data_IF_012177539645
#
_entry.id   IF_012177539645
#
_cell.length_a   1.000
_cell.length_b   1.000
_cell.length_c   1.000
_cell.angle_alpha   90.00
_cell.angle_beta   90.00
_cell.angle_gamma   90.00
#
_symmetry.space_group_name_H-M   'P 1'
#
loop_
_entity.id
_entity.type
_entity.pdbx_description
1 polymer ?
#
# COMPACT_ATOMS: atom_id res chain seq x y z
N UNK A 1 -14.69 -1.14 11.31
CA UNK A 1 -13.09 -1.39 12.31
C UNK A 1 -12.61 -1.75 10.82
N UNK A 2 -11.52 -3.36 9.82
CA UNK A 2 -11.02 -2.95 8.40
C UNK A 2 -10.69 -2.04 7.58
N UNK A 3 -12.05 -1.89 7.40
CA UNK A 3 -12.44 -0.39 6.48
C UNK A 3 -11.86 0.91 6.66
N UNK A 4 -12.27 1.11 8.42
CA UNK A 4 -12.05 2.61 9.05
C UNK A 4 -10.41 2.65 9.13
N UNK A 5 -9.22 1.33 9.26
CA UNK A 5 -8.22 0.98 9.46
C UNK A 5 -7.97 1.43 7.60
N UNK A 6 -8.06 0.69 7.05
CA UNK A 6 -7.26 1.00 5.54
C UNK A 6 -7.80 2.50 4.84
N UNK A 7 -9.06 2.92 5.73
CA UNK A 7 -9.12 4.74 5.25
C UNK A 7 -8.08 5.61 5.84
N UNK A 8 -8.08 5.30 7.30
CA UNK A 8 -7.08 6.44 7.74
C UNK A 8 -5.56 5.55 7.39
N UNK A 9 -5.42 4.34 7.21
CA UNK A 9 -3.99 4.58 6.51
C UNK A 9 -2.95 5.39 5.43
N UNK A 10 -4.32 4.81 4.69
CA UNK A 10 -4.11 6.22 3.01
C UNK A 10 -4.66 7.87 3.61
N UNK A 11 -5.26 7.31 4.35
CA UNK A 11 -5.39 9.30 4.64
C UNK A 11 -3.90 9.51 5.01
N UNK A 12 -3.75 8.75 5.99
CA UNK A 12 -1.80 9.43 6.74
C UNK A 12 -0.85 9.30 6.11
N UNK A 13 -0.87 8.53 4.68
CA UNK A 13 0.24 8.25 3.66
C UNK A 13 -0.21 9.75 3.13
N UNK A 14 -1.55 10.39 2.65
CA UNK A 14 -1.53 10.86 1.69
C UNK A 14 -1.01 12.33 2.53
N UNK A 15 -1.29 12.75 3.62
CA UNK A 15 -0.87 13.88 4.61
C UNK A 15 0.58 14.04 4.59
N UNK A 16 1.25 12.22 4.69
CA UNK A 16 2.83 12.48 4.81
C UNK A 16 3.02 12.76 3.20
N UNK A 17 2.50 12.19 2.17
CA UNK A 17 3.31 12.94 0.58
C UNK A 17 2.96 14.44 0.66
N UNK A 18 1.98 15.06 0.95
CA UNK A 18 2.00 16.42 1.35
C UNK A 18 2.56 17.38 1.69
N UNK A 19 3.02 16.45 2.52
CA UNK A 19 3.96 17.61 3.78
C UNK A 19 5.44 17.53 3.32
N UNK A 20 6.04 16.03 2.53
CA UNK A 20 7.08 15.86 1.64
C UNK A 20 7.36 16.67 0.55
N UNK A 21 5.93 17.06 -0.13
CA UNK A 21 6.15 17.96 -1.04
C UNK A 21 6.45 19.10 -0.94
N UNK A 22 5.91 19.51 -0.08
CA UNK A 22 6.02 21.15 0.80
C UNK A 22 6.95 21.11 1.02
N UNK A 23 7.98 20.79 1.96
CA UNK A 23 9.34 20.42 2.53
C UNK A 23 10.28 20.52 1.01
N UNK A 24 10.06 19.73 0.00
CA UNK A 24 10.63 19.76 -0.64
C UNK A 24 10.68 21.68 -1.41
N UNK A 25 9.51 21.58 -2.01
CA UNK A 25 9.67 22.47 -2.22
C UNK A 25 10.03 24.28 -2.11
N UNK A 26 9.65 24.12 -0.98
CA UNK A 26 10.25 25.25 -0.11
C UNK A 26 11.72 25.27 0.21
N UNK A 27 12.29 24.03 0.28
CA UNK A 27 14.06 23.68 0.03
C UNK A 27 14.61 24.55 -1.06
N UNK A 28 13.44 24.34 -2.60
CA UNK A 28 14.06 24.71 -3.80
C UNK A 28 13.27 26.42 -3.57
N UNK A 29 12.74 26.83 -3.19
CA UNK A 29 12.13 28.46 -3.43
C UNK A 29 13.35 29.02 -2.45
N UNK A 30 13.91 28.54 -1.28
CA UNK A 30 14.69 29.26 -0.69
C UNK A 30 16.22 29.09 -1.43
N UNK A 31 16.55 28.42 -2.41
CA UNK A 31 18.03 28.08 -3.21
C UNK A 31 18.60 27.20 -2.66
N UNK A 32 17.98 26.43 -1.92
CA UNK A 32 18.88 25.22 -1.01
C UNK A 32 19.13 23.79 -1.72
N UNK A 33 17.75 23.73 -2.65
CA UNK A 33 18.02 22.57 -3.80
C UNK A 33 17.81 22.94 -4.83
N UNK A 34 18.27 22.31 -6.13
CA UNK A 34 18.13 22.78 -7.53
C UNK A 34 16.52 21.53 -7.95
N UNK A 35 16.03 22.78 -8.47
CA UNK A 35 14.47 22.39 -9.21
C UNK A 35 15.04 21.02 -9.83
N UNK A 36 16.19 20.30 -10.81
CA UNK A 36 16.33 19.12 -11.11
C UNK A 36 16.40 18.19 -10.05
N UNK A 37 17.39 18.70 -8.69
CA UNK A 37 17.66 17.91 -7.78
C UNK A 37 16.37 17.60 -7.11
N UNK A 38 15.33 18.55 -6.82
CA UNK A 38 14.14 18.00 -6.35
C UNK A 38 13.21 17.21 -7.00
N UNK A 39 13.18 17.37 -7.97
CA UNK A 39 12.25 16.57 -9.28
C UNK A 39 12.97 15.44 -8.97
N UNK A 40 14.16 14.99 -8.90
CA UNK A 40 14.98 13.64 -9.23
C UNK A 40 14.44 12.95 -7.55
N UNK A 41 14.68 14.08 -6.52
CA UNK A 41 14.46 13.26 -5.34
C UNK A 41 12.99 12.58 -5.45
N UNK A 42 11.51 13.80 -5.72
CA UNK A 42 10.01 13.21 -5.39
C UNK A 42 9.91 11.78 -6.36
N UNK A 43 10.45 11.66 -7.19
CA UNK A 43 10.79 11.24 -8.32
C UNK A 43 11.09 9.47 -7.92
N UNK A 44 12.23 9.46 -7.31
CA UNK A 44 12.70 8.75 -6.44
C UNK A 44 12.15 7.79 -5.74
N UNK A 45 11.29 8.33 -4.56
CA UNK A 45 10.34 8.26 -3.92
C UNK A 45 9.45 7.43 -4.42
N UNK A 46 8.61 7.86 -5.38
CA UNK A 46 7.66 7.69 -6.45
C UNK A 46 7.96 6.24 -6.92
N UNK A 47 9.45 5.98 -6.98
CA UNK A 47 9.46 4.52 -7.82
C UNK A 47 10.14 3.78 -6.92
N UNK A 48 10.52 3.85 -6.04
CA UNK A 48 10.28 3.62 -4.55
C UNK A 48 9.38 2.76 -3.98
N UNK A 49 8.45 3.73 -3.88
CA UNK A 49 6.71 3.64 -3.32
C UNK A 49 6.17 2.53 -4.31
N UNK A 50 6.11 2.55 -5.34
CA UNK A 50 5.83 1.46 -6.34
C UNK A 50 6.33 0.41 -5.96
N UNK A 51 7.48 0.16 -6.30
CA UNK A 51 8.54 -1.18 -6.42
C UNK A 51 7.51 -2.00 -4.60
N UNK A 52 7.92 -0.97 -3.65
CA UNK A 52 7.27 -2.02 -2.35
C UNK A 52 5.89 -1.98 -2.15
N UNK A 53 5.19 -1.07 -2.63
CA UNK A 53 3.58 -1.80 -2.84
C UNK A 53 3.62 -3.01 -3.30
N UNK A 54 4.13 -3.30 -4.60
CA UNK A 54 4.03 -4.54 -5.10
C UNK A 54 4.35 -6.00 -4.32
N UNK A 55 5.17 -5.46 -3.30
CA UNK A 55 5.84 -6.62 -2.09
C UNK A 55 4.69 -6.75 -1.08
N UNK A 56 3.90 -5.32 -0.75
CA UNK A 56 3.24 -5.12 0.20
C UNK A 56 2.09 -5.75 -0.26
N UNK A 57 1.71 -5.69 -1.70
CA UNK A 57 0.38 -6.06 -1.89
C UNK A 57 0.46 -8.00 -1.65
N UNK A 58 1.98 -8.42 -1.98
CA UNK A 58 1.74 -10.15 -2.13
C UNK A 58 1.93 -10.50 -0.59
N UNK A 59 2.66 -9.57 0.43
CA UNK A 59 2.51 -9.70 2.17
C UNK A 59 1.06 -10.04 2.16
N UNK A 60 0.31 -9.01 2.48
CA UNK A 60 -0.87 -8.49 2.30
C UNK A 60 -1.82 -10.18 1.73
N UNK A 61 -1.77 -10.17 0.76
CA UNK A 61 -2.26 -11.47 0.18
C UNK A 61 -2.14 -12.58 0.97
N UNK A 62 -0.94 -13.11 1.43
CA UNK A 62 -0.33 -13.96 2.29
C UNK A 62 -1.13 -14.62 3.37
N UNK A 63 -0.93 -12.86 4.18
CA UNK A 63 -1.58 -12.50 5.62
C UNK A 63 -3.22 -12.85 5.85
N UNK A 64 -3.66 -12.37 4.79
CA UNK A 64 -5.14 -12.29 4.44
C UNK A 64 -5.34 -14.05 4.49
N UNK A 65 -4.65 -14.87 3.74
CA UNK A 65 -5.14 -16.06 3.58
C UNK A 65 -4.34 -17.25 4.89
N UNK A 66 -3.25 -16.85 5.36
CA UNK A 66 -3.37 -17.24 6.72
C UNK A 66 -4.36 -16.77 8.01
N UNK A 67 -4.52 -15.73 7.97
CA UNK A 67 -5.65 -15.50 8.70
C UNK A 67 -6.92 -16.43 8.21
N UNK A 68 -7.61 -16.61 7.13
CA UNK A 68 -8.32 -17.09 6.61
C UNK A 68 -8.81 -19.06 7.41
N UNK A 69 -7.06 -19.16 6.58
CA UNK A 69 -7.18 -20.75 7.27
C UNK A 69 -7.01 -20.84 9.19
N UNK A 70 -6.72 -20.30 9.56
CA UNK A 70 -6.50 -20.11 10.81
C UNK A 70 -7.81 -19.94 11.59
N UNK A 71 -8.49 -18.81 10.99
CA UNK A 71 -10.28 -18.80 11.35
C UNK A 71 -11.09 -20.03 11.26
N UNK A 72 -10.61 -21.01 9.81
CA UNK A 72 -11.59 -21.96 9.60
C UNK A 72 -12.15 -21.65 8.26
N UNK A 73 -11.88 -20.69 7.62
CA UNK A 73 -13.24 -20.07 6.50
C UNK A 73 -13.22 -20.97 5.65
N UNK A 74 -14.23 -21.14 5.22
CA UNK A 74 -14.16 -21.79 3.82
C UNK A 74 -14.20 -21.17 2.73
N UNK A 75 -13.03 -22.28 2.21
CA UNK A 75 -12.90 -20.90 0.42
C UNK A 75 -14.02 -21.40 -0.40
N UNK A 76 -14.00 -20.48 -1.05
CA UNK A 76 -15.01 -20.66 -2.75
C UNK A 76 -14.38 -22.32 -3.60
N UNK A 77 -13.33 -22.67 -3.27
CA UNK A 77 -12.75 -23.62 -3.68
C UNK A 77 -13.24 -24.87 -3.33
N UNK A 78 -13.19 -24.67 -1.61
CA UNK A 78 -14.11 -25.43 -0.42
C UNK A 78 -15.28 -25.75 -0.81
N UNK A 79 -15.80 -24.80 -0.78
CA UNK A 79 -17.48 -24.72 -1.28
C UNK A 79 -18.32 -24.90 -2.63
N UNK A 80 -16.91 -24.76 -4.19
CA UNK A 80 -17.49 -26.08 -5.19
C UNK A 80 -16.80 -27.20 -5.40
N UNK A 81 -15.88 -27.99 -4.57
CA UNK A 81 -15.73 -29.22 -4.13
C UNK A 81 -16.99 -30.04 -3.25
N UNK A 82 -17.38 -28.89 -2.57
CA UNK A 82 -18.43 -29.48 -1.42
C UNK A 82 -19.71 -29.57 -2.67
N UNK A 83 -19.77 -28.79 -3.33
CA UNK A 83 -20.93 -29.14 -4.28
C UNK A 83 -21.15 -30.10 -5.57
N UNK A 84 -19.46 -30.54 -5.36
CA UNK A 84 -19.58 -31.88 -6.65
C UNK A 84 -19.76 -33.29 -5.85
N UNK A 85 -19.39 -33.42 -4.54
CA UNK A 85 -19.14 -34.71 -3.81
C UNK A 85 -21.02 -34.35 -3.17
N UNK A 86 -21.83 -33.60 -3.60
CA UNK A 86 -22.81 -33.99 -3.11
C UNK A 86 -23.89 -34.25 -4.30
N UNK A 87 -23.11 -34.31 -5.17
CA UNK A 87 -23.54 -34.69 -6.54
C UNK A 87 -23.77 -36.10 -7.09
#
# INVERSE_FOLDING_TARGET
MFKDFLYTGIGAAMVLKEKVEAEVKKLEEQGKLKTTDAKSFLNSIEVKGKEEEVKFKEQLKSTLKEVIDELGLATKADLEKLKEDLK
#
